data_IF_126335002805
#
_entry.id   IF_126335002805
#
_cell.length_a   1.000
_cell.length_b   1.000
_cell.length_c   1.000
_cell.angle_alpha   90.00
_cell.angle_beta   90.00
_cell.angle_gamma   90.00
#
_symmetry.space_group_name_H-M   'P 1'
#
loop_
_entity.id
_entity.type
_entity.pdbx_description
1 polymer ?
#
# COMPACT_ATOMS: atom_id res chain seq x y z
N UNK A 1 15.19 -7.00 0.75
CA UNK A 1 14.56 -8.40 0.56
C UNK A 1 14.35 -9.44 -0.62
N UNK A 2 14.30 -8.97 -1.60
CA UNK A 2 14.24 -9.15 -3.10
C UNK A 2 15.70 -10.10 -3.41
N UNK A 3 16.54 -10.89 -2.37
CA UNK A 3 17.74 -11.81 -2.96
C UNK A 3 17.76 -12.89 -2.11
N UNK A 4 16.26 -12.95 -1.04
CA UNK A 4 16.16 -14.43 0.13
C UNK A 4 15.18 -15.02 -0.64
N UNK A 5 15.90 -16.60 -0.76
CA UNK A 5 14.98 -17.36 -1.20
C UNK A 5 14.14 -18.52 -0.19
N UNK A 6 13.11 -19.49 -0.55
CA UNK A 6 12.86 -20.55 0.26
C UNK A 6 14.22 -21.39 0.64
N UNK A 7 14.33 -21.87 2.21
CA UNK A 7 15.20 -23.11 2.29
C UNK A 7 16.50 -22.49 2.95
N UNK A 8 16.67 -20.52 2.83
CA UNK A 8 18.19 -19.61 3.12
C UNK A 8 17.92 -19.60 4.59
N UNK A 9 19.32 -19.18 5.30
CA UNK A 9 19.05 -18.43 6.47
C UNK A 9 19.03 -16.62 6.26
N UNK A 10 17.96 -16.09 7.06
CA UNK A 10 18.17 -14.83 6.68
C UNK A 10 19.32 -14.16 7.51
N UNK A 11 20.43 -13.60 7.21
CA UNK A 11 21.61 -12.35 8.09
C UNK A 11 21.24 -11.41 7.91
N UNK A 12 20.57 -10.47 9.34
CA UNK A 12 19.72 -9.40 9.18
C UNK A 12 20.61 -8.53 10.38
N UNK A 13 20.24 -7.44 9.96
CA UNK A 13 21.12 -6.41 11.63
C UNK A 13 19.78 -5.24 11.42
N UNK A 14 18.44 -5.82 12.49
CA UNK A 14 17.41 -4.75 12.39
C UNK A 14 17.06 -4.92 13.64
N UNK A 15 16.94 -3.73 14.37
CA UNK A 15 16.56 -3.89 15.51
C UNK A 15 15.52 -3.23 15.63
N UNK A 16 15.04 -4.17 16.16
CA UNK A 16 13.14 -4.47 16.60
C UNK A 16 12.29 -4.45 15.31
N UNK A 17 12.71 -5.52 14.91
CA UNK A 17 12.01 -6.28 13.56
C UNK A 17 10.80 -6.09 13.96
N UNK A 18 10.22 -5.52 12.89
CA UNK A 18 8.49 -4.94 13.03
C UNK A 18 7.77 -6.40 11.96
N UNK A 19 6.45 -6.27 11.97
CA UNK A 19 5.62 -6.66 11.37
C UNK A 19 5.77 -7.16 9.65
N UNK A 20 6.21 -6.63 9.38
CA UNK A 20 6.48 -6.37 7.88
C UNK A 20 7.42 -6.89 7.46
N UNK A 21 8.52 -6.91 8.46
CA UNK A 21 9.84 -7.41 7.79
C UNK A 21 9.69 -8.78 8.07
N UNK A 22 8.72 -9.56 9.17
CA UNK A 22 8.43 -10.54 9.72
C UNK A 22 7.69 -11.19 8.85
N UNK A 23 6.74 -11.04 8.38
CA UNK A 23 5.91 -11.38 7.25
C UNK A 23 6.40 -11.77 5.82
N UNK A 24 7.65 -10.28 5.61
CA UNK A 24 7.93 -10.52 4.27
C UNK A 24 9.41 -11.76 4.55
N UNK A 25 9.93 -12.03 5.84
CA UNK A 25 10.46 -13.10 5.82
C UNK A 25 9.91 -14.64 5.61
N UNK A 26 8.63 -14.85 6.34
CA UNK A 26 7.56 -15.52 6.05
C UNK A 26 7.67 -16.08 4.83
N UNK A 27 6.90 -15.43 4.07
CA UNK A 27 6.83 -15.25 2.56
C UNK A 27 7.69 -15.62 1.79
N UNK A 28 8.68 -15.22 2.15
CA UNK A 28 10.11 -15.59 1.94
C UNK A 28 10.17 -16.78 1.91
N UNK A 29 10.10 -17.90 2.79
CA UNK A 29 9.97 -19.23 3.02
C UNK A 29 11.37 -19.30 3.43
N UNK A 30 12.26 -18.62 4.33
CA UNK A 30 13.24 -18.75 5.07
C UNK A 30 13.23 -19.37 6.20
N UNK A 31 14.03 -20.37 6.30
CA UNK A 31 14.62 -21.62 7.15
C UNK A 31 15.06 -20.85 8.57
N UNK A 32 15.58 -19.68 8.43
CA UNK A 32 15.55 -19.09 9.62
C UNK A 32 16.55 -18.16 9.73
N UNK A 33 16.40 -17.44 11.14
CA UNK A 33 16.86 -15.72 10.80
C UNK A 33 17.86 -15.92 11.65
N UNK A 34 18.72 -14.79 11.34
CA UNK A 34 20.25 -14.73 12.33
C UNK A 34 20.24 -12.85 12.17
N UNK A 35 19.89 -12.68 13.48
CA UNK A 35 19.45 -10.97 13.80
C UNK A 35 21.40 -10.56 14.79
N UNK A 36 21.96 -9.84 13.77
CA UNK A 36 23.15 -8.95 14.55
C UNK A 36 22.40 -8.33 15.60
N UNK A 37 21.45 -7.60 15.77
CA UNK A 37 21.15 -6.39 16.64
C UNK A 37 19.79 -7.44 17.12
N UNK A 38 19.08 -6.65 18.63
CA UNK A 38 18.04 -7.24 19.38
C UNK A 38 16.80 -7.12 18.60
N UNK A 39 15.96 -8.05 18.22
CA UNK A 39 14.82 -8.20 17.57
C UNK A 39 13.46 -7.72 18.82
N UNK A 40 13.89 -7.50 19.31
CA UNK A 40 13.29 -6.90 20.71
C UNK A 40 14.29 -5.71 21.40
N UNK A 41 14.17 -4.79 21.31
CA UNK A 41 15.09 -3.70 21.97
C UNK A 41 14.16 -3.40 23.23
N UNK A 42 13.36 -3.76 23.47
CA UNK A 42 12.48 -3.71 25.14
C UNK A 42 11.76 -1.68 24.76
N UNK A 43 11.73 -1.00 23.59
CA UNK A 43 11.16 -0.11 23.56
C UNK A 43 9.53 -0.30 23.36
N UNK A 44 9.34 -1.25 22.32
CA UNK A 44 7.78 -1.59 22.56
C UNK A 44 7.72 -2.86 22.03
N UNK A 45 6.70 -3.32 22.31
CA UNK A 45 6.26 -4.58 22.22
C UNK A 45 5.97 -4.62 21.08
N UNK A 46 7.16 -5.40 20.10
CA UNK A 46 7.33 -5.39 18.65
C UNK A 46 6.65 -6.89 18.24
N UNK A 47 5.69 -6.84 17.30
CA UNK A 47 4.86 -8.13 17.15
C UNK A 47 6.31 -9.39 16.19
N UNK A 48 6.86 -8.87 15.23
CA UNK A 48 7.68 -9.15 14.05
C UNK A 48 8.51 -10.89 15.04
N UNK A 49 9.20 -10.77 16.13
CA UNK A 49 9.89 -11.85 16.46
C UNK A 49 8.98 -13.38 17.02
N UNK A 50 7.54 -12.78 17.21
CA UNK A 50 6.80 -13.82 17.55
C UNK A 50 6.00 -14.34 15.96
N UNK A 51 6.24 -13.41 15.29
CA UNK A 51 5.06 -13.77 13.53
C UNK A 51 6.01 -14.66 13.45
N UNK A 52 7.87 -14.84 13.65
CA UNK A 52 8.47 -15.47 12.91
C UNK A 52 8.76 -17.04 13.51
N UNK A 53 8.53 -16.91 14.94
CA UNK A 53 8.57 -18.29 15.89
C UNK A 53 7.15 -18.92 15.68
N UNK A 54 5.66 -18.47 15.53
CA UNK A 54 4.73 -19.05 15.17
C UNK A 54 4.80 -19.43 13.91
N UNK A 55 5.29 -18.91 12.61
CA UNK A 55 5.65 -19.33 11.86
C UNK A 55 6.54 -20.62 11.75
N UNK A 56 7.19 -21.58 12.77
CA UNK A 56 8.89 -22.14 12.87
C UNK A 56 9.67 -21.87 12.63
N UNK A 57 10.18 -20.72 12.48
CA UNK A 57 11.13 -19.94 11.75
C UNK A 57 11.97 -19.90 13.04
N UNK A 58 13.38 -20.59 12.95
CA UNK A 58 13.81 -20.41 14.04
C UNK A 58 14.68 -19.01 13.79
N UNK A 59 14.60 -18.30 15.47
CA UNK A 59 14.80 -16.59 15.70
C UNK A 59 16.36 -17.43 16.35
N UNK A 60 17.77 -16.71 16.08
CA UNK A 60 18.92 -16.80 17.18
C UNK A 60 18.95 -14.96 17.39
N UNK A 61 19.11 -14.51 17.58
CA UNK A 61 19.09 -12.63 18.42
C UNK A 61 20.12 -12.68 18.54
N UNK A 62 20.69 -11.20 18.68
CA UNK A 62 21.85 -10.44 19.21
C UNK A 62 23.07 -11.23 19.14
N UNK A 63 23.81 -11.63 17.84
CA UNK A 63 24.64 -11.84 17.76
C UNK A 63 26.35 -11.31 17.49
N UNK A 64 25.68 -9.90 17.04
CA UNK A 64 26.20 -8.96 17.46
C UNK A 64 27.04 -8.32 15.75
N UNK A 65 27.00 -7.21 15.42
CA UNK A 65 27.38 -6.16 14.48
C UNK A 65 28.54 -6.95 13.55
N UNK A 66 29.35 -7.72 14.00
CA UNK A 66 30.77 -8.64 13.32
C UNK A 66 30.54 -9.47 12.54
N UNK A 67 28.78 -10.32 12.62
CA UNK A 67 28.51 -11.37 11.99
C UNK A 67 28.56 -11.06 10.75
N UNK A 68 28.05 -10.07 10.07
CA UNK A 68 27.97 -9.26 8.65
C UNK A 68 29.23 -8.98 7.81
N UNK A 69 30.60 -9.15 8.62
CA UNK A 69 31.69 -9.10 8.29
C UNK A 69 32.35 -10.64 8.38
N UNK A 70 32.00 -11.62 8.80
CA UNK A 70 32.25 -12.87 9.11
C UNK A 70 31.17 -14.22 7.84
N UNK A 71 30.26 -13.55 7.69
CA UNK A 71 29.59 -14.48 6.93
C UNK A 71 29.29 -13.77 5.01
N UNK A 72 29.55 -14.69 4.12
CA UNK A 72 29.28 -13.70 2.79
C UNK A 72 27.98 -14.31 1.91
N UNK A 73 27.60 -13.55 1.52
CA UNK A 73 25.95 -13.90 0.97
C UNK A 73 26.64 -15.54 -0.22
N UNK A 74 25.36 -16.54 0.14
CA UNK A 74 25.42 -17.65 -0.65
C UNK A 74 26.12 -18.61 0.20
N UNK A 75 26.57 -18.09 1.78
CA UNK A 75 27.57 -18.74 2.35
C UNK A 75 26.49 -20.19 3.15
N UNK A 76 27.05 -21.44 3.33
CA UNK A 76 26.01 -22.46 3.77
C UNK A 76 26.55 -22.38 5.36
N UNK A 77 24.95 -21.74 6.29
CA UNK A 77 25.24 -21.64 7.86
C UNK A 77 23.98 -22.41 8.32
N UNK A 78 24.29 -23.04 9.56
CA UNK A 78 23.90 -24.31 10.58
C UNK A 78 23.74 -23.58 11.61
N UNK A 79 22.60 -23.46 12.41
CA UNK A 79 22.19 -23.22 13.63
C UNK A 79 21.85 -24.13 14.59
N UNK A 80 22.87 -24.14 15.68
CA UNK A 80 22.78 -25.10 16.74
C UNK A 80 22.95 -23.95 18.08
N UNK A 81 21.59 -24.41 18.86
CA UNK A 81 20.82 -23.56 19.87
C UNK A 81 20.84 -21.97 19.90
N UNK A 82 22.41 -21.80 20.46
CA UNK A 82 22.30 -20.15 20.65
C UNK A 82 23.47 -19.81 19.54
N UNK A 83 24.27 -20.57 18.76
CA UNK A 83 25.45 -20.82 18.40
C UNK A 83 25.04 -21.28 16.46
N UNK A 84 25.87 -20.04 15.76
CA UNK A 84 25.69 -19.66 14.10
C UNK A 84 27.19 -20.42 13.92
N UNK A 85 27.01 -21.46 12.93
CA UNK A 85 28.23 -21.81 11.55
C UNK A 85 28.17 -21.75 10.54
N UNK A 86 29.45 -21.81 9.98
CA UNK A 86 29.47 -21.31 8.39
C UNK A 86 30.73 -22.38 8.17
N UNK A 87 29.87 -23.58 8.03
CA UNK A 87 30.51 -24.91 8.04
C UNK A 87 30.88 -25.97 9.33
N UNK A 88 32.41 -26.00 9.54
CA UNK A 88 32.49 -26.35 10.99
C UNK A 88 32.92 -24.77 11.70
N UNK A 89 33.10 -23.66 11.21
CA UNK A 89 33.52 -22.74 11.43
C UNK A 89 32.77 -21.62 12.72
N UNK A 90 32.74 -21.77 13.65
CA UNK A 90 31.41 -20.86 14.83
C UNK A 90 32.02 -19.05 14.30
N UNK A 91 30.57 -18.60 13.80
CA UNK A 91 30.73 -17.43 13.22
C UNK A 91 30.03 -16.41 14.07
N UNK A 92 29.08 -16.81 15.40
CA UNK A 92 28.55 -15.66 15.79
C UNK A 92 28.16 -16.52 16.95
N UNK A 93 27.60 -16.08 18.25
CA UNK A 93 26.80 -16.63 19.26
C UNK A 93 25.68 -15.32 20.04
N UNK A 94 24.69 -15.73 19.43
CA UNK A 94 23.37 -15.05 19.86
C UNK A 94 22.50 -15.75 21.21
N UNK A 95 21.38 -15.29 21.14
CA UNK A 95 20.64 -15.82 22.14
C UNK A 95 19.20 -16.13 21.14
N UNK A 96 19.00 -17.30 21.14
CA UNK A 96 17.64 -18.39 20.43
C UNK A 96 16.62 -18.03 21.11
N UNK A 97 15.56 -17.25 20.39
CA UNK A 97 14.48 -16.95 20.66
C UNK A 97 13.23 -18.24 21.10
N UNK A 98 12.19 -17.98 22.13
CA UNK A 98 11.18 -18.67 22.43
C UNK A 98 10.19 -17.66 22.31
N UNK A 99 8.88 -18.53 22.79
CA UNK A 99 7.62 -18.02 22.37
C UNK A 99 7.64 -16.86 23.83
N UNK A 100 8.09 -18.01 24.63
CA UNK A 100 8.06 -17.64 25.75
C UNK A 100 8.91 -16.56 26.18
N UNK A 101 10.75 -16.50 25.77
CA UNK A 101 11.40 -15.27 26.00
C UNK A 101 10.53 -14.12 25.52
N UNK A 102 10.32 -14.21 23.88
CA UNK A 102 9.39 -13.15 23.02
C UNK A 102 8.62 -12.35 24.10
N UNK A 103 7.19 -13.12 24.31
CA UNK A 103 6.47 -12.76 25.15
C UNK A 103 6.92 -11.86 26.50
N UNK A 104 7.41 -12.25 27.44
CA UNK A 104 8.15 -11.73 28.30
C UNK A 104 8.73 -10.18 28.48
N UNK A 105 9.57 -10.38 27.45
CA UNK A 105 10.59 -9.15 26.41
C UNK A 105 8.93 -7.99 26.18
N UNK A 106 7.92 -8.44 25.31
CA UNK A 106 7.01 -7.99 25.27
C UNK A 106 6.56 -7.22 26.55
N UNK A 107 5.81 -7.91 27.10
CA UNK A 107 5.46 -7.58 28.21
C UNK A 107 6.73 -6.75 29.44
N UNK A 108 7.78 -6.48 29.54
CA UNK A 108 8.31 -5.69 29.63
C UNK A 108 8.52 -4.26 28.91
N UNK A 109 8.43 -4.40 27.53
CA UNK A 109 8.12 -3.47 27.05
C UNK A 109 7.45 -2.46 26.81
N UNK A 110 6.13 -3.21 27.47
CA UNK A 110 4.82 -2.20 27.73
C UNK A 110 4.62 -1.87 29.15
N UNK A 111 5.67 -2.27 30.00
CA UNK A 111 5.48 -1.04 31.37
C UNK A 111 6.55 0.26 31.05
N UNK A 112 7.14 0.31 29.81
CA UNK A 112 7.74 1.51 29.68
C UNK A 112 7.05 2.51 28.58
N UNK A 113 5.93 2.08 28.18
CA UNK A 113 4.51 2.61 27.64
C UNK A 113 4.72 4.61 27.90
N UNK A 114 4.74 4.32 29.44
CA UNK A 114 4.59 6.15 29.88
C UNK A 114 5.50 6.84 28.96
N UNK A 115 6.59 6.71 29.56
CA UNK A 115 7.75 7.26 28.77
C UNK A 115 7.62 7.68 27.63
N UNK A 116 7.32 6.71 26.83
CA UNK A 116 7.36 6.85 25.46
C UNK A 116 6.77 7.97 24.52
N UNK A 117 5.47 7.36 25.35
CA UNK A 117 4.23 8.64 25.43
C UNK A 117 4.95 10.32 25.20
N UNK A 118 5.29 10.45 26.33
CA UNK A 118 6.15 11.57 27.04
C UNK A 118 7.26 11.87 25.29
N UNK A 119 7.82 10.90 25.55
CA UNK A 119 9.03 11.09 24.28
C UNK A 119 8.21 11.55 22.68
N UNK A 120 6.94 10.73 22.37
CA UNK A 120 6.38 11.01 21.34
C UNK A 120 5.50 12.27 21.43
N UNK A 121 5.13 12.79 22.65
CA UNK A 121 4.53 14.06 22.51
C UNK A 121 5.38 14.99 22.43
N UNK A 122 6.87 15.24 22.81
CA UNK A 122 7.75 15.69 22.87
C UNK A 122 8.07 15.94 21.00
N UNK A 123 8.32 15.00 20.52
CA UNK A 123 8.91 14.47 19.11
C UNK A 123 7.83 15.40 18.16
N UNK A 124 6.25 15.01 18.96
CA UNK A 124 5.32 15.35 18.00
C UNK A 124 5.14 17.21 17.71
N UNK A 125 5.71 17.61 19.07
CA UNK A 125 5.74 19.31 19.33
C UNK A 125 7.21 20.00 18.68
N UNK A 126 8.13 19.08 18.32
CA UNK A 126 9.34 19.48 17.85
C UNK A 126 9.13 19.67 16.58
N UNK A 127 7.99 18.19 15.46
CA UNK A 127 7.55 17.88 14.39
C UNK A 127 6.66 19.58 13.62
N UNK A 128 6.01 19.85 14.67
CA UNK A 128 4.90 20.90 14.27
C UNK A 128 5.38 22.12 14.03
N UNK A 129 6.71 22.29 14.99
CA UNK A 129 7.85 23.50 15.07
C UNK A 129 8.65 23.55 13.24
N UNK A 130 9.00 22.90 13.07
CA UNK A 130 9.75 22.36 12.21
C UNK A 130 9.05 21.90 10.67
N UNK A 131 8.14 21.81 11.02
CA UNK A 131 7.02 21.08 9.26
C UNK A 131 5.35 22.34 9.48
N UNK A 132 5.50 23.18 9.90
CA UNK A 132 4.18 24.17 10.33
C UNK A 132 3.97 24.69 9.00
N UNK A 133 4.77 24.88 7.83
CA UNK A 133 4.39 25.93 6.80
C UNK A 133 3.73 24.27 5.86
N UNK A 134 4.29 23.14 5.89
CA UNK A 134 4.24 22.32 4.82
C UNK A 134 2.92 21.50 5.97
N UNK A 135 2.87 21.26 6.93
CA UNK A 135 1.52 20.83 7.58
C UNK A 135 0.73 21.87 7.34
N UNK A 136 0.37 23.02 7.79
CA UNK A 136 -0.59 24.13 7.75
C UNK A 136 -1.01 24.65 5.95
N UNK A 137 -0.05 24.98 5.41
CA UNK A 137 0.16 25.68 3.87
C UNK A 137 0.52 25.16 2.82
N UNK A 138 0.49 23.65 3.05
CA UNK A 138 1.29 22.97 1.35
C UNK A 138 2.16 23.52 0.83
N UNK A 139 2.83 24.66 1.44
CA UNK A 139 4.03 24.95 0.61
C UNK A 139 5.18 24.01 0.71
N UNK A 140 5.74 23.84 -1.08
CA UNK A 140 6.54 23.40 -1.46
C UNK A 140 6.37 21.67 -1.95
N UNK A 141 4.95 21.97 -1.81
CA UNK A 141 4.16 20.70 -2.87
C UNK A 141 4.27 21.00 -4.14
N UNK A 142 5.00 20.37 -5.01
CA UNK A 142 5.05 20.52 -6.53
C UNK A 142 3.41 20.67 -7.38
N UNK A 143 3.76 21.58 -7.97
CA UNK A 143 2.04 21.24 -9.46
C UNK A 143 2.73 19.58 -10.19
N UNK A 144 1.24 19.13 -10.15
CA UNK A 144 0.85 18.12 -10.89
C UNK A 144 0.28 18.38 -11.97
N UNK A 145 0.27 17.25 -13.31
CA UNK A 145 0.01 17.47 -14.62
C UNK A 145 -1.95 16.63 -14.55
N UNK A 146 -1.82 15.83 -13.35
CA UNK A 146 -3.06 14.93 -13.07
C UNK A 146 -3.82 16.17 -11.88
N UNK A 147 -5.44 16.35 -12.81
CA UNK A 147 -6.17 17.10 -11.36
C UNK A 147 -6.32 16.08 -10.70
N UNK A 148 -6.20 15.92 -9.20
CA UNK A 148 -6.77 15.82 -7.82
C UNK A 148 -8.04 16.29 -7.45
N UNK A 149 -8.64 17.55 -7.93
CA UNK A 149 -9.57 18.37 -7.21
C UNK A 149 -10.84 18.01 -7.52
N UNK A 150 -11.70 17.74 -6.50
CA UNK A 150 -12.94 17.00 -6.56
C UNK A 150 -13.03 15.54 -7.11
N UNK A 151 -11.47 14.54 -7.01
CA UNK A 151 -11.43 13.84 -7.26
C UNK A 151 -11.29 12.92 -5.82
N UNK A 152 -11.61 11.52 -5.89
CA UNK A 152 -11.22 10.31 -5.10
C UNK A 152 -9.38 9.89 -5.51
N UNK A 153 -8.61 9.59 -4.29
CA UNK A 153 -7.22 9.50 -4.97
C UNK A 153 -6.80 8.27 -3.80
N UNK A 154 -6.32 7.20 -4.49
CA UNK A 154 -5.72 6.02 -4.13
C UNK A 154 -4.42 5.79 -3.67
N UNK A 155 -4.05 5.64 -2.37
CA UNK A 155 -2.79 5.93 -2.36
C UNK A 155 -2.34 4.94 -1.80
N UNK A 156 -1.22 4.42 -2.41
CA UNK A 156 -0.85 2.56 -2.35
C UNK A 156 1.03 2.52 -1.22
N UNK A 157 0.55 2.05 -0.18
CA UNK A 157 1.95 1.75 -0.08
C UNK A 157 2.74 0.25 0.67
N UNK A 158 3.60 -0.08 0.41
CA UNK A 158 4.18 -1.38 0.51
C UNK A 158 3.99 -1.59 2.04
N UNK A 159 2.79 -1.65 2.61
CA UNK A 159 2.80 -1.88 4.15
C UNK A 159 2.02 -3.17 4.78
N UNK A 160 1.39 -3.61 5.45
CA UNK A 160 0.53 -4.54 6.16
C UNK A 160 -0.72 -5.13 5.30
N UNK A 161 -0.70 -6.11 5.04
CA UNK A 161 -1.96 -6.41 4.10
C UNK A 161 -2.41 -5.76 2.81
N UNK A 162 -0.93 -4.94 2.20
CA UNK A 162 -1.30 -4.27 1.16
C UNK A 162 -2.00 -5.12 -0.26
N UNK A 163 -1.97 -6.37 -0.37
CA UNK A 163 -2.23 -7.35 -1.51
C UNK A 163 -3.57 -7.21 -1.09
N UNK A 164 -4.10 -7.94 -0.38
CA UNK A 164 -5.34 -8.25 0.34
C UNK A 164 -6.59 -7.12 0.07
N UNK A 165 -6.08 -5.56 0.00
CA UNK A 165 -6.43 -4.12 0.99
C UNK A 165 -6.85 -4.47 -0.45
N UNK A 166 -5.40 -4.03 -1.69
CA UNK A 166 -5.57 -3.60 -3.30
C UNK A 166 -7.01 -4.53 -3.66
N UNK A 167 -6.79 -6.13 -3.89
CA UNK A 167 -7.40 -6.87 -4.60
C UNK A 167 -8.77 -6.36 -3.72
N UNK A 168 -9.60 -6.37 -2.78
CA UNK A 168 -10.74 -6.48 -2.27
C UNK A 168 -11.45 -4.58 -2.71
N UNK A 169 -10.27 -3.76 -3.26
CA UNK A 169 -11.04 -2.73 -3.83
C UNK A 169 -10.98 -2.85 -5.22
N UNK A 170 -10.81 -3.97 -5.75
CA UNK A 170 -10.65 -3.97 -7.51
C UNK A 170 -12.32 -3.50 -8.06
N UNK A 171 -13.32 -3.54 -7.71
CA UNK A 171 -14.33 -3.26 -7.81
C UNK A 171 -14.68 -1.67 -7.69
N UNK A 172 -14.06 -0.81 -6.40
CA UNK A 172 -13.85 1.13 -6.10
C UNK A 172 -13.15 0.96 -7.20
N UNK A 173 -11.99 0.77 -7.93
CA UNK A 173 -10.95 1.20 -8.55
C UNK A 173 -11.72 1.08 -9.92
N UNK A 174 -12.38 0.42 -10.20
CA UNK A 174 -13.07 0.31 -11.60
C UNK A 174 -14.19 1.54 -11.56
N UNK A 175 -15.19 1.81 -10.42
CA UNK A 175 -15.59 2.16 -10.72
C UNK A 175 -15.98 3.45 -10.19
N UNK A 176 -14.85 3.94 -9.72
CA UNK A 176 -14.42 5.51 -8.89
C UNK A 176 -13.79 6.10 -9.59
N UNK A 177 -12.76 4.85 -10.06
CA UNK A 177 -11.53 5.19 -10.98
C UNK A 177 -10.90 6.54 -10.42
N UNK A 178 -10.17 6.20 -9.26
CA UNK A 178 -9.74 7.25 -8.33
C UNK A 178 -8.18 7.78 -9.17
N UNK A 179 -7.50 8.64 -8.58
CA UNK A 179 -6.17 9.09 -8.80
C UNK A 179 -5.45 7.62 -8.31
N UNK A 180 -4.31 7.13 -9.12
CA UNK A 180 -3.76 6.06 -8.50
C UNK A 180 -2.08 6.69 -8.02
N UNK A 181 -1.70 6.52 -6.71
CA UNK A 181 -1.02 7.05 -6.50
C UNK A 181 0.64 5.84 -5.55
N UNK A 182 1.57 5.35 -6.35
CA UNK A 182 2.00 4.47 -5.69
C UNK A 182 3.31 5.23 -5.21
N UNK A 183 3.20 4.85 -3.61
CA UNK A 183 4.60 5.53 -2.58
C UNK A 183 5.37 4.19 -2.89
N UNK A 184 6.41 4.75 -3.19
CA UNK A 184 7.70 3.61 -3.65
C UNK A 184 7.63 2.80 -4.07
N UNK A 185 7.58 1.53 -3.43
CA UNK A 185 7.53 -0.10 -3.62
C UNK A 185 6.02 -0.15 -3.98
N UNK A 186 5.18 0.60 -3.52
CA UNK A 186 3.55 0.66 -3.59
C UNK A 186 3.17 1.13 -5.18
N UNK A 187 4.10 1.65 -6.05
CA UNK A 187 3.99 1.70 -7.73
C UNK A 187 3.99 0.24 -8.38
N UNK A 188 5.01 -0.42 -8.07
CA UNK A 188 4.94 -2.01 -7.87
C UNK A 188 3.61 -2.74 -8.02
N UNK A 189 3.25 -2.61 -6.35
CA UNK A 189 1.96 -3.15 -6.01
C UNK A 189 0.96 -2.96 -6.75
N UNK A 190 0.56 -1.72 -7.56
CA UNK A 190 -0.44 -1.24 -7.98
C UNK A 190 -0.07 -1.62 -9.71
N UNK A 191 0.72 -2.14 -9.74
CA UNK A 191 1.38 -3.02 -11.59
C UNK A 191 1.02 -4.16 -11.18
N UNK A 192 1.43 -5.04 -10.19
CA UNK A 192 1.89 -6.41 -10.04
C UNK A 192 -0.27 -6.42 -10.24
N UNK A 193 -0.92 -5.91 -9.40
CA UNK A 193 -2.62 -5.47 -9.19
C UNK A 193 -3.18 -5.31 -10.55
N UNK A 194 -2.31 -4.82 -11.63
CA UNK A 194 -2.98 -5.00 -13.39
C UNK A 194 -2.97 -3.21 -13.40
N UNK A 195 -2.92 -2.52 -12.29
CA UNK A 195 -3.38 -1.12 -12.49
C UNK A 195 -2.00 -0.48 -13.15
N UNK A 196 -2.02 0.95 -13.65
CA UNK A 196 -0.62 1.62 -14.05
C UNK A 196 -1.00 2.90 -13.06
N UNK A 197 0.11 3.41 -12.13
CA UNK A 197 0.14 4.28 -11.40
C UNK A 197 0.24 5.58 -12.38
N UNK A 198 -0.66 6.44 -11.95
CA UNK A 198 -0.61 8.18 -12.05
C UNK A 198 0.35 9.35 -11.71
N UNK A 199 0.95 8.65 -10.15
CA UNK A 199 1.69 9.44 -9.90
C UNK A 199 2.38 8.26 -9.01
N UNK A 200 4.12 8.42 -9.37
CA UNK A 200 4.74 7.42 -7.99
C UNK A 200 5.96 8.81 -7.49
N UNK A 201 5.51 8.29 -6.07
CA UNK A 201 5.87 9.75 -4.95
C UNK A 201 6.90 8.52 -4.00
N UNK A 202 8.06 8.80 -3.84
CA UNK A 202 8.97 8.46 -2.58
C UNK A 202 10.42 9.15 -2.95
N UNK A 203 11.75 8.16 -2.04
CA UNK A 203 12.60 8.62 -2.06
C UNK A 203 13.07 7.62 -3.37
N UNK A 204 12.58 6.72 -4.26
CA UNK A 204 12.90 5.99 -4.74
C UNK A 204 13.68 4.63 -4.75
N UNK A 205 14.17 4.45 -3.52
CA UNK A 205 14.88 3.24 -2.98
C UNK A 205 14.20 2.04 -3.21
N UNK A 206 12.71 1.55 -3.16
CA UNK A 206 12.05 0.47 -3.13
C UNK A 206 11.27 0.54 -4.31
N UNK A 207 11.21 1.24 -5.59
CA UNK A 207 10.41 1.35 -6.96
C UNK A 207 11.40 0.70 -7.71
N UNK A 208 10.95 -0.16 -8.66
CA UNK A 208 11.35 -1.14 -9.48
C UNK A 208 11.95 0.14 -11.16
N UNK A 209 12.84 -0.08 -11.64
CA UNK A 209 13.00 0.89 -12.83
C UNK A 209 12.29 0.84 -13.14
N UNK A 210 11.42 -0.49 -13.80
CA UNK A 210 10.18 -0.71 -15.09
C UNK A 210 8.99 0.29 -14.81
N UNK A 211 9.02 0.19 -13.39
CA UNK A 211 7.53 1.57 -12.75
C UNK A 211 8.44 2.46 -13.15
N UNK A 212 9.43 3.14 -12.77
CA UNK A 212 9.97 4.62 -12.83
C UNK A 212 9.49 4.71 -14.63
N UNK A 213 10.25 3.42 -15.54
CA UNK A 213 10.08 3.87 -16.83
C UNK A 213 8.85 4.20 -17.30
N UNK A 214 7.64 4.11 -17.04
CA UNK A 214 6.17 3.98 -17.33
C UNK A 214 6.41 5.67 -17.41
N UNK A 215 6.96 6.31 -16.52
CA UNK A 215 7.03 7.82 -16.95
C UNK A 215 7.49 8.43 -18.70
N UNK A 216 7.94 7.40 -19.12
CA UNK A 216 8.74 7.64 -20.83
C UNK A 216 7.60 7.44 -21.62
N UNK A 217 6.73 6.48 -20.93
CA UNK A 217 5.54 5.91 -21.74
C UNK A 217 4.48 6.85 -21.57
N UNK A 218 4.15 7.93 -21.71
CA UNK A 218 2.29 8.53 -21.60
C UNK A 218 1.70 7.26 -22.27
N UNK A 219 0.59 7.63 -21.19
CA UNK A 219 -0.91 6.57 -22.12
C UNK A 219 -1.52 7.55 -22.47
N UNK A 220 -1.98 7.21 -23.80
CA UNK A 220 -2.73 7.81 -24.75
C UNK A 220 -4.30 7.16 -24.17
N UNK A 221 -5.19 8.36 -24.21
CA UNK A 221 -6.51 8.55 -23.69
C UNK A 221 -6.88 10.07 -24.34
N UNK A 222 -8.24 9.81 -25.16
CA UNK A 222 -8.88 10.25 -26.02
C UNK A 222 -7.97 11.41 -26.23
N UNK A 223 -7.03 11.32 -27.17
CA UNK A 223 -5.96 12.23 -27.78
C UNK A 223 -5.09 13.41 -26.99
N UNK A 224 -4.94 12.64 -25.43
CA UNK A 224 -4.37 13.36 -24.35
C UNK A 224 -3.20 12.04 -24.24
N UNK A 225 -2.32 12.68 -24.08
CA UNK A 225 -1.07 12.08 -23.48
C UNK A 225 -0.83 12.52 -21.92
N UNK A 226 -1.56 11.23 -21.30
CA UNK A 226 -1.19 11.27 -20.04
C UNK A 226 -0.07 10.61 -19.74
N UNK A 227 1.18 11.41 -18.63
CA UNK A 227 2.36 10.46 -17.80
C UNK A 227 1.75 10.16 -16.93
N UNK A 228 2.74 9.17 -16.20
CA UNK A 228 2.59 8.66 -15.09
C UNK A 228 3.67 10.06 -14.38
N UNK A 229 3.51 10.67 -13.60
CA UNK A 229 4.60 11.44 -13.18
C UNK A 229 5.41 11.11 -11.87
N UNK A 230 6.56 11.45 -11.96
CA UNK A 230 7.63 11.06 -10.73
C UNK A 230 7.44 11.90 -9.98
N UNK A 231 7.40 12.12 -7.96
CA UNK A 231 7.93 12.80 -7.60
C UNK A 231 8.92 12.49 -6.49
N UNK A 232 9.98 12.81 -6.35
CA UNK A 232 10.76 12.59 -5.69
C UNK A 232 10.85 13.35 -4.20
N UNK A 233 10.61 12.27 -3.15
CA UNK A 233 10.96 13.01 -1.64
C UNK A 233 12.16 13.21 -1.26
N UNK A 234 12.94 14.65 -1.28
CA UNK A 234 13.86 14.65 -0.68
C UNK A 234 13.72 15.20 0.79
N UNK A 235 14.88 14.80 1.37
CA UNK A 235 14.91 15.16 2.86
C UNK A 235 14.87 16.74 3.24
N UNK A 236 14.89 17.23 4.14
CA UNK A 236 14.83 18.49 4.52
C UNK A 236 16.15 19.66 3.91
N UNK A 237 17.59 18.99 4.27
CA UNK A 237 18.67 19.23 3.71
C UNK A 237 18.99 19.34 2.18
N UNK A 238 17.89 18.79 1.47
CA UNK A 238 17.95 18.76 0.12
C UNK A 238 18.44 17.42 -0.56
N UNK A 239 18.93 16.69 0.50
CA UNK A 239 19.44 15.49 -0.10
C UNK A 239 18.34 14.55 -0.54
N UNK A 240 17.99 14.15 -1.89
CA UNK A 240 17.16 13.11 -2.51
C UNK A 240 18.01 11.78 -3.27
N UNK A 241 18.14 11.18 -2.86
CA UNK A 241 18.83 9.79 -2.66
C UNK A 241 18.47 9.25 -4.27
N UNK A 242 17.03 9.56 -4.72
CA UNK A 242 16.25 8.80 -5.72
C UNK A 242 16.78 9.90 -7.12
N UNK A 243 17.60 11.08 -6.99
CA UNK A 243 17.50 12.01 -7.86
C UNK A 243 18.55 11.25 -8.93
N UNK A 244 19.67 11.30 -8.61
CA UNK A 244 20.54 10.40 -9.23
C UNK A 244 20.30 9.36 -9.97
N UNK A 245 19.69 8.52 -9.76
CA UNK A 245 18.60 7.19 -10.21
C UNK A 245 18.30 7.54 -11.47
N UNK A 246 16.98 8.68 -11.31
CA UNK A 246 16.30 9.02 -11.80
C UNK A 246 16.92 9.59 -13.03
N UNK A 247 17.66 10.52 -12.85
CA UNK A 247 18.69 11.23 -13.97
C UNK A 247 19.32 10.17 -15.11
N UNK A 248 19.79 9.08 -14.21
CA UNK A 248 20.83 7.65 -14.88
C UNK A 248 19.86 7.35 -16.10
N UNK A 249 18.42 7.09 -15.83
CA UNK A 249 17.28 6.84 -15.89
C UNK A 249 16.60 7.47 -17.25
N UNK A 250 16.85 8.98 -17.36
CA UNK A 250 16.45 9.84 -18.09
C UNK A 250 15.11 10.07 -17.55
N UNK A 251 14.43 9.94 -16.65
CA UNK A 251 13.12 9.75 -15.97
C UNK A 251 13.02 11.57 -15.11
N UNK A 252 11.99 12.17 -16.16
CA UNK A 252 11.52 13.53 -15.51
C UNK A 252 10.86 13.15 -14.44
N UNK A 253 11.07 14.43 -13.59
CA UNK A 253 10.75 14.26 -11.96
C UNK A 253 10.27 15.32 -10.86
N UNK A 254 9.71 15.34 -10.59
CA UNK A 254 9.23 16.95 -9.44
C UNK A 254 10.49 16.69 -8.22
N UNK A 255 10.44 17.58 -7.46
CA UNK A 255 10.82 17.20 -5.95
C UNK A 255 10.02 17.68 -4.89
N UNK A 256 9.90 17.58 -4.32
CA UNK A 256 9.29 17.98 -2.62
C UNK A 256 10.16 17.34 -1.58
N UNK A 257 10.42 18.83 -0.93
CA UNK A 257 11.15 18.73 0.03
C UNK A 257 10.61 18.70 1.69
N UNK A 258 10.18 17.11 2.34
CA UNK A 258 9.20 16.98 3.43
C UNK A 258 10.29 16.64 4.84
N UNK A 259 10.48 16.51 5.83
CA UNK A 259 10.38 15.71 7.01
C UNK A 259 9.37 14.82 7.27
N UNK A 260 9.57 13.32 7.45
CA UNK A 260 8.01 12.70 7.47
C UNK A 260 8.38 11.90 6.48
N UNK A 261 7.30 11.21 6.04
CA UNK A 261 7.50 9.61 5.50
C UNK A 261 6.75 10.15 3.91
N UNK A 262 7.67 9.66 2.72
CA UNK A 262 6.70 9.41 1.62
C UNK A 262 5.28 9.45 1.81
N UNK A 263 4.78 8.40 2.86
CA UNK A 263 3.56 8.40 2.42
C UNK A 263 2.63 9.67 3.42
N UNK A 264 3.25 9.89 4.71
CA UNK A 264 3.09 11.65 4.81
C UNK A 264 3.01 12.88 3.64
N UNK A 265 3.64 12.70 2.71
CA UNK A 265 3.99 13.70 1.86
C UNK A 265 2.80 13.31 0.63
N UNK A 266 2.28 12.40 0.44
CA UNK A 266 1.43 11.69 -0.36
C UNK A 266 0.23 11.96 -0.05
N UNK A 267 -0.34 11.79 0.92
CA UNK A 267 -1.34 12.17 1.41
C UNK A 267 -1.12 13.73 1.44
N UNK A 268 -0.64 14.76 1.96
CA UNK A 268 -0.30 16.53 1.82
C UNK A 268 -0.95 16.85 0.54
N UNK A 269 -0.07 16.11 -0.65
CA UNK A 269 -0.42 16.70 -1.80
C UNK A 269 -1.71 15.95 -2.33
N UNK A 270 -2.06 15.28 -1.83
CA UNK A 270 -3.53 14.82 -2.15
C UNK A 270 -4.48 15.71 -1.56
N UNK A 271 -4.25 15.80 -0.50
CA UNK A 271 -5.52 16.84 0.31
C UNK A 271 -4.99 18.55 -0.33
N UNK A 272 -4.05 19.16 -0.27
CA UNK A 272 -3.55 20.12 -0.47
C UNK A 272 -3.68 20.07 -2.29
N UNK A 273 -4.33 19.21 -3.05
CA UNK A 273 -4.37 19.74 -4.57
C UNK A 273 -6.27 19.49 -4.35
N UNK A 274 -6.69 19.37 -3.04
CA UNK A 274 -8.20 19.47 -3.26
C UNK A 274 -8.69 17.92 -3.23
N UNK A 275 -8.10 16.93 -3.34
CA UNK A 275 -9.21 15.56 -3.28
C UNK A 275 -10.20 15.57 -2.38
N UNK A 276 -11.53 15.12 -3.08
CA UNK A 276 -12.50 14.93 -2.35
C UNK A 276 -12.52 13.36 -1.44
N UNK A 277 -11.46 12.29 -1.81
CA UNK A 277 -11.44 11.31 -0.86
C UNK A 277 -10.07 10.82 -0.96
N UNK A 278 -9.35 10.43 0.04
CA UNK A 278 -8.32 9.74 0.25
C UNK A 278 -8.17 8.04 0.38
N UNK A 279 -8.05 7.14 -0.40
CA UNK A 279 -8.17 5.48 0.44
C UNK A 279 -6.36 5.43 0.44
N UNK A 280 -6.59 4.71 1.68
CA UNK A 280 -5.17 4.44 2.23
C UNK A 280 -5.28 2.87 2.09
N UNK A 281 -4.13 2.88 1.34
CA UNK A 281 -4.00 0.62 0.54
C UNK A 281 -2.66 0.64 1.32
N UNK A 282 -2.46 -0.54 2.33
CA UNK A 282 -0.89 -0.86 3.08
C UNK A 282 -0.49 0.25 3.93
N UNK A 283 -1.63 1.07 4.40
CA UNK A 283 -1.21 2.04 5.99
C UNK A 283 -2.38 1.84 6.47
N UNK A 284 -2.25 1.97 7.65
CA UNK A 284 -3.53 1.17 8.69
C UNK A 284 -2.76 2.51 10.10
N UNK A 285 -3.98 3.41 10.52
CA UNK A 285 -3.79 4.45 11.73
C UNK A 285 -4.45 3.72 12.95
N UNK A 286 -3.94 2.58 13.18
CA UNK A 286 -3.93 1.71 14.48
C UNK A 286 -2.97 1.69 15.56
N UNK A 287 -3.44 1.21 16.75
CA UNK A 287 -2.42 1.51 18.06
C UNK A 287 -1.39 0.87 17.76
N UNK A 288 -1.68 -0.63 16.96
CA UNK A 288 -1.11 -1.94 17.05
C UNK A 288 0.40 -1.13 15.80
N UNK A 289 0.17 -0.34 14.74
CA UNK A 289 1.00 -0.02 13.94
C UNK A 289 2.11 0.83 14.22
N UNK A 290 0.98 1.79 15.16
CA UNK A 290 2.00 3.24 15.76
C UNK A 290 2.78 2.55 17.06
N UNK A 291 2.43 1.89 17.56
CA UNK A 291 3.83 0.59 18.29
C UNK A 291 5.09 0.05 17.88
N UNK A 292 4.36 -0.38 16.80
CA UNK A 292 5.16 -1.47 15.91
C UNK A 292 6.17 -0.71 15.10
N UNK A 293 5.71 0.66 14.81
CA UNK A 293 6.90 1.40 13.82
C UNK A 293 7.72 2.10 14.70
N UNK A 294 7.66 2.36 15.95
CA UNK A 294 8.82 3.21 16.78
C UNK A 294 9.76 3.96 16.44
N UNK A 295 9.36 4.49 15.31
CA UNK A 295 10.37 5.17 14.49
C UNK A 295 10.37 6.93 14.36
N UNK A 296 11.31 7.71 14.39
CA UNK A 296 10.76 9.10 14.50
C UNK A 296 10.02 9.44 13.45
N UNK A 297 9.68 9.04 12.42
CA UNK A 297 8.53 9.40 11.30
C UNK A 297 7.26 9.54 11.77
N UNK A 298 6.69 8.72 13.19
CA UNK A 298 5.40 8.95 14.03
C UNK A 298 4.64 9.92 13.82
N UNK A 299 5.62 10.81 14.37
CA UNK A 299 4.72 12.51 14.93
C UNK A 299 4.43 12.85 13.67
N UNK A 300 5.37 12.85 12.60
CA UNK A 300 4.79 13.28 11.22
C UNK A 300 3.46 12.31 10.82
N UNK A 301 3.47 11.13 10.44
CA UNK A 301 2.51 10.27 10.29
C UNK A 301 0.70 10.66 11.24
N UNK A 302 1.17 10.83 12.50
CA UNK A 302 0.38 11.12 13.46
C UNK A 302 -0.61 12.40 13.19
N UNK A 303 0.08 13.44 12.92
CA UNK A 303 -0.12 14.84 12.20
C UNK A 303 -0.67 15.01 10.95
N UNK A 304 -0.20 14.50 10.27
CA UNK A 304 -0.66 14.39 8.82
C UNK A 304 -2.20 13.71 8.87
N UNK A 305 -1.88 12.21 9.58
CA UNK A 305 -3.44 11.83 9.62
C UNK A 305 -4.73 12.40 10.01
N UNK A 306 -4.34 13.20 11.49
CA UNK A 306 -5.00 13.94 12.33
C UNK A 306 -5.44 15.58 11.13
N UNK A 307 -4.62 16.03 10.24
CA UNK A 307 -5.09 16.80 9.29
C UNK A 307 -5.70 16.77 8.31
N UNK A 308 -5.36 15.61 7.54
CA UNK A 308 -6.10 14.77 6.42
C UNK A 308 -7.38 13.90 6.67
N UNK A 309 -7.56 13.63 8.28
CA UNK A 309 -8.75 12.91 8.89
C UNK A 309 -10.02 13.02 8.17
N UNK A 310 -10.65 14.17 7.72
CA UNK A 310 -11.80 14.50 7.37
C UNK A 310 -12.38 14.01 5.64
N UNK A 311 -11.22 13.50 5.00
CA UNK A 311 -10.89 12.57 3.71
C UNK A 311 -10.46 11.60 3.25
N UNK A 312 -9.69 10.60 4.86
CA UNK A 312 -8.81 9.68 5.05
C UNK A 312 -9.40 8.81 4.78
N UNK A 313 -9.57 7.33 4.30
CA UNK A 313 -10.39 6.23 4.52
C UNK A 313 -9.39 5.15 4.53
N UNK A 314 -9.07 4.48 5.63
CA UNK A 314 -8.15 3.42 5.16
C UNK A 314 -9.49 1.88 4.11
N UNK A 315 -8.41 1.74 3.52
CA UNK A 315 -8.84 0.25 2.44
C UNK A 315 -10.26 0.17 2.79
N UNK A 316 -10.04 -0.74 4.18
CA UNK A 316 -10.79 -1.92 4.97
C UNK A 316 -12.38 -1.36 5.34
N UNK A 317 -12.14 0.02 5.26
CA UNK A 317 -13.65 0.67 5.87
C UNK A 317 -14.16 1.06 4.68
N UNK A 318 -13.39 1.33 3.58
CA UNK A 318 -14.22 1.53 1.86
C UNK A 318 -14.72 0.30 1.84
N UNK A 319 -13.75 -0.91 1.64
CA UNK A 319 -14.16 -2.66 1.34
C UNK A 319 -16.01 -2.98 2.23
N UNK A 320 -15.79 -2.40 3.28
CA UNK A 320 -17.12 -2.58 4.14
C UNK A 320 -18.34 -1.87 3.62
N UNK A 321 -18.22 -0.65 2.88
CA UNK A 321 -19.22 0.48 2.54
C UNK A 321 -19.32 0.60 1.36
N UNK A 322 -18.18 0.44 0.52
CA UNK A 322 -18.37 0.61 -0.70
C UNK A 322 -19.47 -0.71 -1.44
N UNK A 323 -20.31 -0.72 -2.04
CA UNK A 323 -21.16 -1.98 -2.48
C UNK A 323 -20.90 -1.46 -4.13
N UNK A 324 -20.88 -1.98 -4.80
CA UNK A 324 -20.68 -2.35 -6.72
C UNK A 324 -22.01 -1.72 -6.95
N UNK A 325 -21.86 -0.35 -8.08
CA UNK A 325 -22.83 -0.65 -8.37
C UNK A 325 -23.38 -1.20 -9.91
N UNK A 326 -24.28 -1.64 -9.83
CA UNK A 326 -24.71 -2.08 -11.39
C UNK A 326 -24.28 -1.20 -12.71
N UNK A 327 -23.71 -1.30 -13.58
CA UNK A 327 -23.11 -0.73 -14.20
C UNK A 327 -24.94 -0.71 -15.41
N UNK A 328 -25.24 0.86 -15.44
CA UNK A 328 -26.21 1.33 -16.42
C UNK A 328 -26.06 0.34 -17.97
N UNK A 329 -24.68 0.09 -18.77
CA UNK A 329 -24.05 -0.36 -19.36
C UNK A 329 -24.50 -2.13 -19.50
N UNK A 330 -24.64 -2.59 -18.24
CA UNK A 330 -24.83 -3.93 -18.00
C UNK A 330 -26.55 -4.21 -17.60
N UNK A 331 -26.72 -3.49 -16.99
CA UNK A 331 -28.20 -3.70 -17.35
C UNK A 331 -29.16 -3.72 -18.73
N UNK A 332 -28.22 -2.76 -19.25
CA UNK A 332 -29.21 -2.80 -20.69
C UNK A 332 -28.70 -3.52 -21.53
N UNK A 333 -27.34 -4.45 -21.38
CA UNK A 333 -26.99 -5.62 -21.86
C UNK A 333 -28.12 -6.66 -21.56
N UNK A 334 -28.42 -7.00 -20.61
CA UNK A 334 -29.21 -7.43 -19.78
C UNK A 334 -30.73 -7.47 -20.38
N UNK A 335 -30.92 -6.57 -20.68
CA UNK A 335 -32.37 -6.14 -20.85
C UNK A 335 -32.48 -6.55 -22.60
N UNK A 336 -31.31 -5.72 -23.18
CA UNK A 336 -31.37 -6.47 -24.69
C UNK A 336 -30.72 -7.57 -24.69
N UNK A 337 -30.62 -8.76 -23.65
CA UNK A 337 -30.34 -10.06 -24.33
C UNK A 337 -31.79 -10.69 -23.90
N UNK A 338 -32.81 -10.13 -22.71
CA UNK A 338 -33.64 -10.70 -22.60
C UNK A 338 -34.99 -10.49 -23.42
N UNK A 339 -34.69 -9.18 -24.34
CA UNK A 339 -35.69 -9.03 -25.38
C UNK A 339 -35.51 -9.46 -26.81
N UNK A 340 -34.28 -9.54 -27.08
CA UNK A 340 -33.57 -10.68 -28.09
C UNK A 340 -33.91 -12.29 -27.75
N UNK A 341 -34.16 -12.90 -26.56
CA UNK A 341 -34.42 -14.35 -26.47
C UNK A 341 -35.78 -14.20 -26.39
N UNK A 342 -36.84 -13.43 -25.93
CA UNK A 342 -38.26 -13.36 -26.22
C UNK A 342 -38.44 -12.65 -27.17
N UNK A 343 -38.29 -12.25 -28.24
CA UNK A 343 -38.23 -12.27 -29.63
C UNK A 343 -38.00 -13.36 -30.72
N UNK A 344 -36.96 -14.22 -30.43
CA UNK A 344 -36.47 -15.53 -30.76
C UNK A 344 -37.97 -16.37 -30.44
N UNK A 345 -37.89 -16.98 -29.27
CA UNK A 345 -39.43 -17.54 -28.99
C UNK A 345 -40.68 -17.33 -29.49
N UNK A 346 -40.74 -16.34 -29.64
CA UNK A 346 -41.98 -15.62 -30.46
C UNK A 346 -41.80 -15.72 -31.57
N UNK A 347 -40.60 -15.79 -32.75
CA UNK A 347 -40.29 -15.80 -33.71
C UNK A 347 -40.73 -17.42 -34.25
N UNK A 348 -40.09 -18.44 -33.71
CA UNK A 348 -40.21 -19.96 -33.70
C UNK A 348 -41.37 -20.32 -33.17
N UNK A 349 -42.44 -19.81 -32.30
CA UNK A 349 -43.54 -20.75 -31.56
C UNK A 349 -45.29 -19.83 -32.55
N UNK A 350 -45.53 -20.46 -33.00
CA UNK A 350 -46.70 -20.05 -33.89
C UNK A 350 -48.01 -19.23 -33.55
N UNK A 351 -47.82 -20.00 -32.37
CA UNK A 351 -48.84 -19.76 -31.18
C UNK A 351 -48.79 -18.31 -30.49
N UNK A 352 -47.30 -18.38 -30.11
CA UNK A 352 -46.73 -16.90 -29.49
C UNK A 352 -47.21 -16.31 -30.59
N UNK A 353 -46.56 -16.23 -31.96
CA UNK A 353 -46.71 -14.95 -32.59
C UNK A 353 -48.19 -14.74 -32.81
N UNK A 354 -49.22 -15.61 -33.00
CA UNK A 354 -50.58 -15.07 -33.06
C UNK A 354 -50.88 -14.83 -31.66
N UNK A 355 -50.92 -14.62 -30.87
CA UNK A 355 -51.28 -13.96 -29.78
C UNK A 355 -50.47 -12.14 -29.53
N UNK A 356 -49.27 -12.02 -30.05
CA UNK A 356 -48.75 -11.08 -30.13
C UNK A 356 -49.44 -10.34 -31.56
N UNK A 357 -49.49 -10.82 -32.71
CA UNK A 357 -50.14 -10.29 -33.94
C UNK A 357 -51.58 -9.51 -32.98
N UNK A 358 -52.34 -10.33 -32.30
CA UNK A 358 -53.38 -10.03 -31.96
C UNK A 358 -53.56 -9.06 -30.84
N UNK A 359 -52.97 -9.13 -30.31
CA UNK A 359 -52.78 -7.97 -28.50
C UNK A 359 -51.80 -6.70 -29.54
N UNK A 360 -51.28 -6.70 -30.52
CA UNK A 360 -51.00 -5.75 -31.12
C UNK A 360 -51.74 -5.09 -31.93
N UNK A 361 -53.02 -6.18 -32.86
CA UNK A 361 -54.16 -5.54 -33.29
C UNK A 361 -55.07 -4.41 -32.40
N UNK A 362 -55.06 -5.30 -31.18
CA UNK A 362 -56.12 -4.60 -29.99
C UNK A 362 -55.85 -3.28 -29.68
N UNK A 363 -53.83 -3.22 -29.65
CA UNK A 363 -53.80 -1.73 -29.45
C UNK A 363 -53.37 -0.95 -30.10
N UNK A 364 -53.47 -1.12 -31.27
CA UNK A 364 -53.97 -0.38 -32.44
C UNK A 364 -55.23 0.10 -32.35
N UNK A 365 -55.90 -0.98 -32.38
CA UNK A 365 -57.76 -0.30 -32.33
C UNK A 365 -58.04 0.83 -31.38
N UNK A 366 -57.42 0.52 -30.21
CA UNK A 366 -57.30 1.22 -28.84
C UNK A 366 -56.74 3.07 -29.11
N UNK A 367 -55.35 3.00 -29.72
CA UNK A 367 -55.24 4.02 -30.27
C UNK A 367 -55.80 5.01 -31.46
N UNK A 368 -56.57 3.87 -32.31
CA UNK A 368 -57.04 4.83 -33.17
C UNK A 368 -58.80 5.40 -32.18
N UNK A 369 -59.25 4.70 -31.43
CA UNK A 369 -60.36 5.13 -31.20
C UNK A 369 -59.69 6.52 -30.02
N UNK A 370 -58.78 6.28 -29.35
CA UNK A 370 -58.32 7.47 -28.58
C UNK A 370 -57.52 8.18 -29.41
N UNK A 371 -57.91 8.39 -30.82
CA UNK A 371 -57.63 9.68 -31.59
C UNK A 371 -58.63 10.58 -32.11
N UNK A 372 -59.98 9.39 -32.45
CA UNK A 372 -61.02 9.80 -32.84
C UNK A 372 -61.58 10.61 -31.20
N UNK A 373 -61.41 10.88 -30.19
CA UNK A 373 -61.69 11.48 -28.93
C UNK A 373 -61.36 12.71 -29.05
N UNK A 374 -60.35 13.19 -29.29
CA UNK A 374 -59.06 14.13 -29.34
C UNK A 374 -59.72 14.88 -30.43
#
# INVERSE_FOLDING_TARGET
MQRIGPGEIAVIDHEDIDRVSAEGLVESGVAGVVNAAHSIGGRYPNLGPLILLEAGIPLVDAVGPLLLRKVREGEVLRLEGDRVFAGDRLVGIGTRQSEGSVREAMAEAQLGLADRFESFARNTVDYIQRERDLLFGGAGLPALEHDLGGRSVLVVVRGYNFKEDLAVLGPYIRDVRPVLVGVDGGADALIEAGYRPDVILGDMDSVSDAALRLALRPRERFHRRIPTEVVVHAYRDGHAPGRARLDALGVPHKEVQAAGTSEDVAFLLAHEKGAETIVAVGSHGNLREFLDKGREGMASTFLVRLRVGEILMDAKGVSRVYSPRIRTRDAVLLVAGALIAMGLVIAVSPSLRLYVTLLLEEVRQWFFELRELL
#
